data_IF_098444276975
#
_entry.id   IF_098444276975
#
_cell.length_a   1.000
_cell.length_b   1.000
_cell.length_c   1.000
_cell.angle_alpha   90.00
_cell.angle_beta   90.00
_cell.angle_gamma   90.00
#
_symmetry.space_group_name_H-M   'P 1'
#
loop_
_entity.id
_entity.type
_entity.pdbx_description
1 polymer ?
#
# COMPACT_ATOMS: atom_id res chain seq x y z
N UNK A 1 7.87 -13.96 6.49
CA UNK A 1 7.90 -12.79 7.54
C UNK A 1 6.52 -12.29 8.47
N UNK A 2 6.56 -12.21 9.23
CA UNK A 2 5.32 -11.81 10.27
C UNK A 2 5.98 -10.81 11.24
N UNK A 3 4.64 -9.66 11.57
CA UNK A 3 4.59 -8.65 13.03
C UNK A 3 4.70 -9.52 14.10
N UNK A 4 5.34 -9.45 15.02
CA UNK A 4 5.59 -9.45 16.47
C UNK A 4 5.26 -8.59 17.12
N UNK A 5 4.31 -8.65 18.14
CA UNK A 5 3.74 -7.41 19.32
C UNK A 5 5.32 -6.86 19.99
N UNK A 6 5.88 -5.91 19.85
CA UNK A 6 7.06 -5.46 20.63
C UNK A 6 6.83 -4.40 21.62
N UNK A 7 7.34 -5.02 22.62
CA UNK A 7 7.30 -3.71 24.25
C UNK A 7 8.35 -2.45 23.71
N UNK A 8 7.61 -1.63 23.49
CA UNK A 8 8.45 -0.26 23.34
C UNK A 8 7.61 0.71 23.92
N UNK A 9 8.79 2.23 24.11
CA UNK A 9 8.56 3.37 24.84
C UNK A 9 7.64 3.84 24.00
N UNK A 10 6.24 3.73 23.97
CA UNK A 10 5.49 4.84 23.49
C UNK A 10 4.80 5.74 24.28
N UNK A 11 5.53 6.41 25.59
CA UNK A 11 5.51 7.33 26.87
C UNK A 11 5.22 8.07 26.18
N UNK A 12 5.68 8.42 24.82
CA UNK A 12 5.22 10.13 24.18
C UNK A 12 4.39 10.13 23.28
N UNK A 13 3.62 8.98 22.89
CA UNK A 13 1.92 8.94 22.77
C UNK A 13 1.04 9.03 23.78
N UNK A 14 1.07 8.21 24.84
CA UNK A 14 0.20 7.86 25.90
C UNK A 14 0.52 9.14 26.66
N UNK A 15 1.44 9.55 26.90
CA UNK A 15 1.20 10.68 27.41
C UNK A 15 0.44 12.04 26.75
N UNK A 16 0.27 12.16 25.68
CA UNK A 16 0.26 13.33 24.34
C UNK A 16 -1.82 13.36 24.63
N UNK A 17 -2.10 11.90 23.65
CA UNK A 17 -3.24 11.21 23.70
C UNK A 17 -3.69 10.27 24.73
N UNK A 18 -4.41 10.64 25.72
CA UNK A 18 -4.65 9.96 26.92
C UNK A 18 -5.82 9.14 26.73
N UNK A 19 -6.52 9.07 25.74
CA UNK A 19 -7.63 8.44 25.35
C UNK A 19 -7.89 7.65 24.04
N UNK A 20 -6.50 7.37 23.60
CA UNK A 20 -6.31 6.54 22.36
C UNK A 20 -5.01 5.43 23.03
N UNK A 21 -5.34 4.09 22.34
CA UNK A 21 -4.21 3.24 22.90
C UNK A 21 -3.10 3.01 21.95
N UNK A 22 -1.93 2.87 22.20
CA UNK A 22 -1.33 2.49 21.06
C UNK A 22 0.28 1.24 21.27
N UNK A 23 0.33 0.46 20.36
CA UNK A 23 1.41 -0.67 20.30
C UNK A 23 2.41 -0.44 19.02
N UNK A 24 3.09 -1.29 19.50
CA UNK A 24 4.34 -1.25 18.39
C UNK A 24 4.10 -2.58 17.76
N UNK A 25 4.12 -2.97 16.48
CA UNK A 25 4.28 -3.72 15.75
C UNK A 25 5.76 -4.08 14.64
N UNK A 26 6.59 -4.71 15.05
CA UNK A 26 7.66 -5.10 14.44
C UNK A 26 8.02 -6.40 13.48
N UNK A 27 8.09 -6.57 12.74
CA UNK A 27 8.75 -7.59 11.66
C UNK A 27 10.01 -8.54 12.31
N UNK A 28 9.77 -9.97 12.23
CA UNK A 28 10.49 -10.98 12.73
C UNK A 28 11.59 -11.23 12.01
N UNK A 29 12.37 -10.51 11.27
CA UNK A 29 13.39 -10.84 10.76
C UNK A 29 14.47 -9.94 11.28
N UNK A 30 15.76 -10.39 11.36
CA UNK A 30 16.89 -9.97 12.08
C UNK A 30 17.13 -8.27 12.40
N UNK A 31 16.81 -7.65 10.94
CA UNK A 31 16.83 -6.24 11.39
C UNK A 31 15.28 -5.36 11.60
N UNK A 32 14.55 -6.20 11.80
CA UNK A 32 12.96 -5.44 12.21
C UNK A 32 12.71 -4.56 11.06
N UNK A 33 13.19 -4.81 10.08
CA UNK A 33 12.89 -4.03 8.77
C UNK A 33 11.29 -3.18 8.74
N UNK A 34 10.31 -3.80 9.13
CA UNK A 34 9.18 -2.86 9.30
C UNK A 34 8.82 -2.49 10.40
N UNK A 35 8.35 -1.38 10.59
CA UNK A 35 7.91 -0.99 12.04
C UNK A 35 6.60 -0.60 11.69
N UNK A 36 5.38 -0.94 12.75
CA UNK A 36 4.03 -0.23 12.73
C UNK A 36 3.63 -0.10 14.28
N UNK A 37 3.64 1.16 14.40
CA UNK A 37 2.82 1.87 15.69
C UNK A 37 1.17 1.65 15.16
N UNK A 38 0.59 1.01 15.92
CA UNK A 38 -0.82 0.78 15.49
C UNK A 38 -1.35 1.03 16.86
N UNK A 39 -2.92 2.22 16.37
CA UNK A 39 -3.46 2.99 17.02
C UNK A 39 -4.98 2.77 17.33
N UNK A 40 -5.77 2.67 18.49
CA UNK A 40 -7.05 2.18 18.84
C UNK A 40 -7.74 3.77 18.82
N UNK A 41 -8.93 3.86 18.11
CA UNK A 41 -9.82 5.37 18.19
C UNK A 41 -11.03 4.59 18.07
N UNK A 42 -11.98 5.43 19.07
CA UNK A 42 -13.56 5.10 19.26
C UNK A 42 -14.25 5.95 18.05
N UNK A 43 -13.53 6.64 17.04
CA UNK A 43 -14.48 7.91 16.71
C UNK A 43 -13.89 8.03 15.33
N UNK A 44 -14.28 8.59 14.37
CA UNK A 44 -13.49 9.28 13.31
C UNK A 44 -13.26 10.46 13.26
N UNK A 45 -13.59 10.91 14.65
CA UNK A 45 -12.93 12.65 14.60
C UNK A 45 -11.63 12.08 15.80
N UNK A 46 -11.64 11.38 15.98
CA UNK A 46 -9.98 11.11 16.96
C UNK A 46 -9.31 10.98 15.84
N UNK A 47 -9.01 10.01 15.07
CA UNK A 47 -8.41 9.69 13.99
C UNK A 47 -7.79 11.22 13.07
N UNK A 48 -9.22 11.84 12.64
CA UNK A 48 -8.99 13.27 11.62
C UNK A 48 -8.24 14.45 12.56
N UNK A 49 -8.91 14.46 13.81
CA UNK A 49 -8.34 15.74 14.66
C UNK A 49 -6.67 15.15 15.18
N UNK A 50 -6.38 14.29 15.15
CA UNK A 50 -4.65 13.59 16.03
C UNK A 50 -3.53 13.13 15.11
N UNK A 51 -3.98 12.56 13.48
CA UNK A 51 -3.46 11.91 13.00
C UNK A 51 -2.02 12.59 12.51
N UNK A 52 -2.22 13.90 11.99
CA UNK A 52 -0.93 14.20 11.47
C UNK A 52 -0.12 14.98 13.26
N UNK A 53 -0.73 15.23 14.07
CA UNK A 53 -0.09 15.50 15.07
C UNK A 53 1.19 14.28 15.74
N UNK A 54 0.12 12.91 16.12
CA UNK A 54 0.78 11.60 16.15
C UNK A 54 2.11 11.29 15.50
N UNK A 55 1.66 11.38 14.28
CA UNK A 55 2.95 11.32 13.30
C UNK A 55 4.30 12.21 13.61
N UNK A 56 4.08 13.25 13.68
CA UNK A 56 4.89 14.38 14.25
C UNK A 56 5.77 13.88 15.44
N UNK A 57 4.93 13.74 16.12
CA UNK A 57 6.05 12.72 17.24
C UNK A 57 6.35 11.88 17.24
N UNK A 58 6.21 10.95 16.19
CA UNK A 58 6.27 9.52 15.49
C UNK A 58 7.75 9.91 14.91
N UNK A 59 7.49 11.28 14.16
CA UNK A 59 9.23 11.28 13.42
C UNK A 59 10.00 12.13 14.14
N UNK A 60 10.25 12.80 15.34
CA UNK A 60 10.87 13.43 16.79
C UNK A 60 11.28 11.75 17.22
N UNK A 61 10.35 10.92 17.38
CA UNK A 61 11.08 10.13 18.57
C UNK A 61 11.06 8.94 18.25
N UNK A 62 10.57 8.24 17.28
CA UNK A 62 10.82 7.00 17.11
C UNK A 62 11.56 6.83 15.97
N UNK A 63 12.70 6.43 16.15
CA UNK A 63 14.18 5.98 15.29
C UNK A 63 14.25 4.54 15.18
N UNK A 64 13.47 3.58 14.35
CA UNK A 64 14.14 1.99 14.27
C UNK A 64 15.83 1.79 13.90
N UNK A 65 16.13 0.97 14.26
CA UNK A 65 17.70 0.57 13.97
C UNK A 65 17.98 0.10 12.94
N UNK A 66 18.85 1.13 11.91
CA UNK A 66 19.37 0.50 10.70
C UNK A 66 18.15 1.76 9.65
N UNK A 67 19.53 1.97 8.70
CA UNK A 67 19.01 2.97 7.60
C UNK A 67 17.98 2.65 6.77
N UNK A 68 17.61 1.06 6.70
CA UNK A 68 16.46 0.99 5.52
C UNK A 68 15.09 0.96 6.33
N UNK A 69 15.28 0.48 8.15
CA UNK A 69 14.04 0.53 8.84
C UNK A 69 13.30 2.05 9.04
N UNK A 70 14.38 2.92 8.97
CA UNK A 70 14.04 4.54 9.11
C UNK A 70 12.31 4.27 7.81
N UNK A 71 13.18 4.06 6.23
CA UNK A 71 12.24 3.93 5.38
C UNK A 71 10.77 3.02 5.25
N UNK A 72 10.68 2.42 6.50
CA UNK A 72 9.61 1.14 6.59
C UNK A 72 8.90 1.55 7.83
N UNK A 73 8.73 2.79 8.04
CA UNK A 73 7.42 3.09 9.50
C UNK A 73 6.43 3.14 8.68
N UNK A 74 5.27 2.73 9.48
CA UNK A 74 3.82 2.63 9.68
C UNK A 74 3.22 3.07 10.61
N UNK A 75 2.04 3.99 10.54
CA UNK A 75 1.02 4.42 11.30
C UNK A 75 -0.67 3.84 10.89
N UNK A 76 -0.71 2.59 11.73
CA UNK A 76 -2.40 2.20 11.19
C UNK A 76 -3.39 2.87 12.53
N UNK A 77 -4.15 3.14 11.73
CA UNK A 77 -5.65 3.52 12.66
C UNK A 77 -6.78 2.44 12.65
N UNK A 78 -6.77 1.71 13.60
CA UNK A 78 -8.19 0.87 13.71
C UNK A 78 -9.24 2.10 14.46
N UNK A 79 -10.29 2.16 13.28
CA UNK A 79 -11.49 3.19 13.74
C UNK A 79 -12.48 2.06 13.64
N UNK A 80 -13.64 2.52 14.83
CA UNK A 80 -14.82 1.99 15.19
C UNK A 80 -15.85 2.35 13.96
N UNK A 81 -15.69 3.60 13.95
CA UNK A 81 -16.76 4.57 13.11
C UNK A 81 -16.04 4.31 11.98
N UNK A 82 -16.93 4.38 10.33
CA UNK A 82 -15.96 4.58 9.43
C UNK A 82 -15.80 6.26 9.27
N UNK A 83 -14.86 6.45 8.17
CA UNK A 83 -14.41 7.86 8.26
C UNK A 83 -15.03 8.78 6.99
N UNK A 84 -15.11 9.50 6.49
CA UNK A 84 -15.53 10.44 5.43
C UNK A 84 -14.48 9.93 4.20
N UNK A 85 -14.93 9.84 3.51
CA UNK A 85 -13.80 9.21 2.09
C UNK A 85 -12.69 10.01 1.95
N UNK A 86 -13.32 11.05 1.95
CA UNK A 86 -11.96 12.69 1.55
C UNK A 86 -11.24 12.80 2.88
N UNK A 87 -11.10 12.30 4.39
CA UNK A 87 -10.12 12.56 5.22
C UNK A 87 -9.46 11.23 4.95
N UNK A 88 -10.26 10.14 4.84
CA UNK A 88 -9.28 8.81 4.75
C UNK A 88 -8.42 8.76 3.39
N UNK A 89 -8.89 9.32 2.35
CA UNK A 89 -7.73 9.51 1.32
C UNK A 89 -6.83 10.62 1.36
N UNK A 90 -7.27 11.93 2.67
CA UNK A 90 -5.79 12.59 2.63
C UNK A 90 -4.92 11.99 3.54
N UNK A 91 -5.48 11.16 4.57
CA UNK A 91 -4.38 10.37 5.51
C UNK A 91 -3.80 9.56 5.02
N UNK A 92 -3.76 8.35 4.23
CA UNK A 92 -3.51 7.57 3.62
C UNK A 92 -2.42 7.94 2.28
N UNK A 93 -2.46 9.52 1.56
CA UNK A 93 -1.96 9.85 1.01
C UNK A 93 -0.89 10.64 1.10
N UNK A 94 -0.89 10.90 2.54
CA UNK A 94 0.27 12.34 3.38
C UNK A 94 1.44 10.92 3.36
N UNK A 95 2.52 11.55 2.58
CA UNK A 95 3.99 10.97 2.50
C UNK A 95 4.88 11.15 3.75
N UNK A 96 4.55 11.99 4.40
CA UNK A 96 5.37 13.15 5.56
C UNK A 96 5.70 11.72 6.43
N UNK A 97 6.88 11.53 6.95
CA UNK A 97 7.42 10.42 8.00
C UNK A 97 7.66 8.90 7.96
N UNK A 98 6.06 8.64 8.27
CA UNK A 98 5.52 7.43 8.57
C UNK A 98 4.45 7.29 6.90
N UNK A 99 4.12 5.75 6.78
CA UNK A 99 3.39 5.58 5.63
C UNK A 99 2.36 4.96 6.48
N UNK A 100 0.82 5.78 6.02
CA UNK A 100 -0.24 5.49 7.00
C UNK A 100 -1.39 4.25 6.51
N UNK A 101 -2.46 3.50 7.23
CA UNK A 101 -3.13 2.76 6.85
C UNK A 101 -4.34 3.18 7.85
N UNK A 102 -5.80 3.22 7.03
CA UNK A 102 -6.73 3.41 7.87
C UNK A 102 -7.97 2.06 7.96
N UNK A 103 -8.10 1.55 8.76
CA UNK A 103 -8.48 0.31 8.84
C UNK A 103 -10.50 0.75 10.03
N UNK A 104 -10.91 1.12 9.43
CA UNK A 104 -11.89 2.23 9.62
C UNK A 104 -13.24 0.91 9.78
N UNK A 105 -14.70 1.65 10.14
CA UNK A 105 -15.76 0.64 9.88
C UNK A 105 -15.76 -0.78 10.81
N UNK A 106 -15.33 -0.55 11.64
CA UNK A 106 -14.95 -1.89 12.15
C UNK A 106 -16.25 -2.59 13.20
N UNK A 107 -16.72 -1.57 13.70
CA UNK A 107 -17.96 -1.12 14.11
C UNK A 107 -17.59 -1.65 16.01
N UNK A 108 -16.33 -2.47 16.66
CA UNK A 108 -16.02 -2.36 18.00
C UNK A 108 -14.41 -2.43 17.67
N UNK A 109 -14.21 -2.16 18.61
CA UNK A 109 -12.46 -1.90 19.18
C UNK A 109 -11.91 -3.32 19.01
N UNK A 110 -11.03 -3.99 17.39
CA UNK A 110 -10.71 -4.47 17.03
C UNK A 110 -9.81 -5.33 18.26
N UNK A 111 -9.82 -6.61 19.22
CA UNK A 111 -8.48 -7.38 19.93
C UNK A 111 -6.87 -7.34 18.82
N UNK A 112 -5.97 -7.39 19.74
CA UNK A 112 -4.80 -7.21 19.46
C UNK A 112 -4.33 -8.59 18.64
N UNK A 113 -5.09 -9.50 18.60
CA UNK A 113 -4.80 -11.08 17.91
C UNK A 113 -5.23 -10.88 16.57
N UNK A 114 -7.05 -9.77 16.21
CA UNK A 114 -7.54 -9.76 15.04
C UNK A 114 -6.46 -8.42 13.98
N UNK A 115 -6.34 -7.13 15.33
CA UNK A 115 -5.54 -6.13 14.75
C UNK A 115 -4.48 -6.94 13.77
N UNK A 116 -3.24 -7.40 14.47
CA UNK A 116 -2.28 -8.43 13.98
C UNK A 116 -2.35 -9.11 13.14
N UNK A 117 -3.50 -9.57 12.76
CA UNK A 117 -3.80 -10.42 11.47
C UNK A 117 -3.52 -9.30 10.15
N UNK A 118 -4.81 -8.52 10.71
CA UNK A 118 -5.02 -7.34 9.59
C UNK A 118 -3.73 -6.56 9.08
N UNK A 119 -2.96 -6.24 10.05
CA UNK A 119 -1.23 -5.46 9.64
C UNK A 119 -0.55 -7.01 8.66
N UNK A 120 -0.70 -8.12 8.83
CA UNK A 120 0.32 -9.23 8.61
C UNK A 120 -0.25 -8.93 7.21
N UNK A 121 -1.60 -9.05 7.02
CA UNK A 121 -2.64 -9.14 5.49
C UNK A 121 -1.93 -7.94 4.77
N UNK A 122 -2.26 -6.70 5.18
CA UNK A 122 -2.36 -5.51 4.83
C UNK A 122 -0.90 -5.35 4.37
N UNK A 123 0.13 -5.35 5.51
CA UNK A 123 1.83 -5.06 4.95
C UNK A 123 2.43 -5.62 4.46
N UNK A 124 2.12 -7.32 4.83
CA UNK A 124 3.00 -8.43 4.00
C UNK A 124 2.46 -9.12 3.03
N UNK A 125 1.19 -9.00 2.98
CA UNK A 125 0.72 -9.98 1.96
C UNK A 125 0.32 -11.29 2.49
N UNK A 126 0.35 -11.59 3.78
CA UNK A 126 0.24 -12.85 4.44
C UNK A 126 -0.67 -14.03 3.88
N UNK A 127 -1.99 -13.15 3.42
CA UNK A 127 -2.76 -14.00 3.07
C UNK A 127 -2.75 -14.38 1.51
N UNK A 128 -1.79 -13.87 0.84
CA UNK A 128 -1.58 -14.18 -0.59
C UNK A 128 -0.99 -15.43 -1.03
N UNK A 129 -1.93 -16.43 -1.44
CA UNK A 129 -1.12 -17.59 -1.97
C UNK A 129 -0.86 -17.70 -3.30
N UNK A 130 0.55 -17.92 -3.50
CA UNK A 130 1.41 -18.22 -4.68
C UNK A 130 0.77 -19.40 -5.16
N UNK A 131 -0.18 -19.41 -6.46
CA UNK A 131 -0.48 -20.31 -7.40
C UNK A 131 0.22 -20.93 -8.20
N UNK A 132 1.30 -22.38 -8.09
CA UNK A 132 2.14 -22.42 -8.93
C UNK A 132 1.58 -22.65 -10.22
N UNK A 133 1.88 -21.67 -11.30
CA UNK A 133 1.28 -21.84 -12.60
C UNK A 133 2.17 -22.96 -13.49
N UNK A 134 1.62 -24.31 -13.30
CA UNK A 134 1.79 -24.99 -13.84
C UNK A 134 2.76 -24.89 -15.10
N UNK A 135 4.08 -25.24 -15.74
CA UNK A 135 4.73 -25.02 -16.97
C UNK A 135 4.14 -25.74 -17.79
N UNK A 136 2.54 -25.50 -17.80
CA UNK A 136 1.74 -26.63 -19.01
C UNK A 136 1.61 -25.18 -19.86
N UNK A 137 2.37 -25.41 -20.97
CA UNK A 137 1.66 -23.99 -22.15
C UNK A 137 2.51 -22.82 -21.79
N UNK A 138 3.44 -22.59 -22.50
CA UNK A 138 3.27 -21.38 -22.63
C UNK A 138 2.38 -20.94 -23.62
N UNK A 139 1.51 -20.47 -23.01
CA UNK A 139 0.16 -19.73 -23.09
C UNK A 139 1.52 -18.28 -23.37
N UNK A 140 2.30 -18.23 -24.46
CA UNK A 140 2.62 -16.98 -24.93
C UNK A 140 1.82 -15.94 -24.54
N UNK A 141 1.61 -15.38 -23.78
CA UNK A 141 1.64 -13.85 -23.59
C UNK A 141 2.36 -13.59 -24.35
N UNK A 142 2.32 -13.89 -25.72
CA UNK A 142 2.61 -12.94 -26.81
C UNK A 142 2.35 -11.67 -26.83
N UNK A 143 2.90 -10.35 -25.92
CA UNK A 143 2.31 -9.25 -25.76
C UNK A 143 2.43 -9.03 -27.18
N UNK A 144 1.01 -9.06 -28.12
CA UNK A 144 1.05 -9.07 -29.47
C UNK A 144 1.99 -7.60 -29.88
N UNK A 145 1.57 -6.66 -28.74
CA UNK A 145 1.72 -5.43 -28.92
C UNK A 145 3.88 -5.26 -29.19
N UNK A 146 4.38 -5.96 -28.77
CA UNK A 146 5.93 -6.25 -29.02
C UNK A 146 6.14 -6.67 -30.27
N UNK A 147 5.46 -7.16 -31.11
CA UNK A 147 5.43 -7.53 -32.63
C UNK A 147 5.12 -6.46 -33.60
N UNK A 148 4.00 -5.30 -32.93
CA UNK A 148 3.63 -3.68 -33.64
C UNK A 148 4.56 -2.90 -33.77
N UNK A 149 5.38 -3.29 -32.32
CA UNK A 149 5.88 -2.05 -32.14
C UNK A 149 7.30 -2.01 -32.67
N UNK A 150 8.13 -3.39 -32.52
CA UNK A 150 9.19 -3.87 -33.34
C UNK A 150 9.57 -3.29 -34.47
N UNK A 151 10.63 -2.32 -34.72
CA UNK A 151 11.32 -1.85 -35.86
C UNK A 151 10.49 -0.82 -35.73
N UNK A 152 9.57 -0.39 -35.33
CA UNK A 152 9.33 1.55 -35.37
C UNK A 152 10.56 2.55 -35.57
N UNK A 153 10.54 3.15 -36.44
CA UNK A 153 11.47 4.01 -36.59
C UNK A 153 11.38 5.53 -35.00
N UNK A 154 12.57 5.61 -34.83
CA UNK A 154 12.72 6.56 -33.52
C UNK A 154 12.92 8.03 -34.03
N UNK A 155 13.11 8.00 -34.93
CA UNK A 155 13.56 9.44 -35.58
C UNK A 155 12.48 10.53 -35.60
N UNK A 156 12.53 11.75 -35.73
CA UNK A 156 11.92 12.68 -36.25
C UNK A 156 11.30 12.99 -37.72
N UNK A 157 12.17 12.03 -38.41
CA UNK A 157 12.11 12.69 -39.67
C UNK A 157 10.44 12.20 -40.13
N UNK A 158 9.79 13.12 -41.26
CA UNK A 158 8.43 12.81 -41.67
C UNK A 158 8.09 11.24 -42.04
N UNK A 159 8.55 11.01 -43.01
CA UNK A 159 8.52 9.18 -43.19
C UNK A 159 8.23 7.90 -41.88
N UNK A 160 9.23 8.45 -41.24
CA UNK A 160 9.17 8.00 -39.59
C UNK A 160 7.73 8.17 -38.67
N UNK A 161 7.49 9.11 -38.89
CA UNK A 161 6.13 9.67 -38.25
C UNK A 161 5.10 9.28 -39.07
N UNK A 162 5.18 9.23 -40.26
CA UNK A 162 3.91 8.41 -41.12
C UNK A 162 4.00 6.92 -40.83
N UNK A 163 5.38 6.43 -40.70
CA UNK A 163 5.40 4.88 -40.78
C UNK A 163 4.72 4.41 -39.04
N UNK A 164 5.08 5.43 -38.00
CA UNK A 164 4.36 5.35 -36.96
C UNK A 164 3.28 5.52 -37.21
N UNK A 165 2.64 6.29 -37.73
CA UNK A 165 0.63 6.29 -37.85
C UNK A 165 -0.32 5.20 -38.44
N UNK A 166 0.68 5.04 -39.24
CA UNK A 166 -0.02 3.33 -40.12
C UNK A 166 0.31 1.89 -39.21
N UNK A 167 1.23 2.30 -37.95
CA UNK A 167 1.59 1.12 -37.36
C UNK A 167 0.04 1.18 -35.97
N UNK A 168 0.02 2.89 -35.90
CA UNK A 168 -1.03 2.69 -34.58
C UNK A 168 -2.75 2.04 -35.42
N UNK A 169 -2.61 2.60 -36.84
CA UNK A 169 -4.11 2.31 -37.21
C UNK A 169 -4.20 0.85 -37.24
N UNK A 170 -3.28 0.27 -38.02
CA UNK A 170 -3.25 -1.20 -37.86
C UNK A 170 -3.24 -2.00 -36.53
N UNK A 171 -3.15 -1.61 -35.46
CA UNK A 171 -3.07 -1.57 -34.12
C UNK A 171 -4.80 -1.35 -33.61
N UNK A 172 -5.64 -0.29 -34.09
CA UNK A 172 -6.44 0.07 -33.68
C UNK A 172 -7.73 -0.72 -34.34
N UNK A 173 -7.60 -1.11 -35.76
CA UNK A 173 -8.38 -2.20 -36.31
C UNK A 173 -8.50 -3.38 -35.90
N UNK A 174 -7.28 -3.39 -35.56
CA UNK A 174 -6.94 -4.88 -34.88
C UNK A 174 -7.91 -5.23 -33.40
N UNK A 175 -7.89 -4.39 -32.60
CA UNK A 175 -8.56 -4.44 -31.53
C UNK A 175 -9.92 -4.36 -31.73
N UNK A 176 -10.27 -3.50 -32.81
CA UNK A 176 -11.61 -3.13 -32.82
C UNK A 176 -12.51 -4.67 -33.48
N UNK A 177 -11.58 -5.61 -34.48
CA UNK A 177 -11.96 -6.64 -34.98
C UNK A 177 -12.44 -7.52 -33.72
N UNK A 178 -11.63 -7.74 -32.58
CA UNK A 178 -11.91 -8.78 -31.41
C UNK A 178 -12.81 -8.16 -30.45
N UNK A 179 -13.02 -7.02 -30.68
CA UNK A 179 -14.29 -6.79 -29.56
C UNK A 179 -15.10 -6.77 -30.10
N UNK A 180 -15.38 -6.91 -31.39
CA UNK A 180 -17.26 -7.21 -31.91
C UNK A 180 -17.29 -9.17 -32.18
N UNK A 181 -16.30 -9.77 -31.70
CA UNK A 181 -16.55 -11.16 -31.50
C UNK A 181 -17.82 -10.81 -29.91
N UNK A 182 -18.43 -10.67 -30.28
CA UNK A 182 -19.84 -11.02 -28.98
C UNK A 182 -19.92 -12.59 -28.67
N UNK A 183 -19.38 -12.74 -27.45
CA UNK A 183 -19.82 -13.83 -26.73
C UNK A 183 -21.42 -14.26 -26.35
#
# INVERSE_FOLDING_TARGET
MHLLNKEHDLNFLHTKFKEMSFQLFVSNDEGSYISCVACWCESASQVVDNWSAIQNYLSVFYQPPGDIALWNIYLAFFCTETLPIWEKYKIENDKYAVRKLVLDGTGTILPNAESLTLLNNHLLGADLELTERNKGTEDEFSLSLGDYVRGTPLDSTFESRETRARRIDNIIEFLSQNENKKS
#
